data_IF_978292743860
#
_entry.id   IF_978292743860
#
_cell.length_a   1.000
_cell.length_b   1.000
_cell.length_c   1.000
_cell.angle_alpha   90.00
_cell.angle_beta   90.00
_cell.angle_gamma   90.00
#
_symmetry.space_group_name_H-M   'P 1'
#
loop_
_entity.id
_entity.type
_entity.pdbx_description
1 polymer ?
#
# COMPACT_ATOMS: atom_id res chain seq x y z
N UNK A 1 -5.16 -27.47 35.90
CA UNK A 1 -4.68 -26.21 36.57
C UNK A 1 -3.42 -26.12 35.13
N UNK A 2 -3.00 -27.09 34.92
CA UNK A 2 -1.56 -27.42 33.67
C UNK A 2 -2.15 -26.15 32.25
N UNK A 3 -3.61 -26.94 32.16
CA UNK A 3 -4.21 -26.72 30.52
C UNK A 3 -3.54 -25.73 30.50
N UNK A 4 -4.52 -24.69 31.47
CA UNK A 4 -4.69 -22.63 31.29
C UNK A 4 -3.43 -22.48 31.51
N UNK A 5 -1.87 -22.81 32.01
CA UNK A 5 -0.45 -22.71 32.14
C UNK A 5 -0.07 -22.79 30.65
N UNK A 6 -0.53 -23.42 29.79
CA UNK A 6 0.04 -23.84 28.51
C UNK A 6 -0.75 -22.99 27.53
N UNK A 7 -2.01 -22.35 27.76
CA UNK A 7 -2.82 -21.81 26.77
C UNK A 7 -2.26 -20.47 27.28
N UNK A 8 -1.97 -19.96 28.12
CA UNK A 8 -1.54 -18.48 28.99
C UNK A 8 0.16 -18.16 28.56
N UNK A 9 0.75 -19.43 28.15
CA UNK A 9 2.08 -19.31 27.76
C UNK A 9 2.08 -19.31 26.32
N UNK A 10 1.13 -19.55 25.57
CA UNK A 10 0.50 -19.67 24.16
C UNK A 10 0.39 -18.31 23.68
N UNK A 11 -0.95 -17.56 24.66
CA UNK A 11 -1.22 -16.62 24.94
C UNK A 11 0.15 -15.52 24.88
N UNK A 12 0.62 -15.70 25.50
CA UNK A 12 2.08 -14.97 25.61
C UNK A 12 2.89 -15.17 24.86
N UNK A 13 3.19 -15.88 24.11
CA UNK A 13 3.70 -16.38 22.63
C UNK A 13 3.45 -15.25 21.42
N UNK A 14 2.04 -15.31 21.67
CA UNK A 14 0.90 -14.07 20.79
C UNK A 14 1.09 -12.50 21.47
N UNK A 15 2.07 -12.54 22.57
CA UNK A 15 2.38 -10.80 22.67
C UNK A 15 3.44 -10.77 22.28
N UNK A 16 3.45 -10.01 20.82
CA UNK A 16 4.06 -9.30 19.53
C UNK A 16 5.26 -8.89 20.36
N UNK A 17 6.58 -9.86 20.03
CA UNK A 17 7.75 -9.86 20.13
C UNK A 17 7.42 -8.73 18.57
N UNK A 18 8.01 -7.11 19.21
CA UNK A 18 8.05 -6.33 18.15
C UNK A 18 8.51 -6.80 16.79
N UNK A 19 7.65 -6.58 15.94
CA UNK A 19 8.53 -7.31 14.19
C UNK A 19 10.40 -6.37 14.10
N UNK A 20 10.61 -6.98 14.20
CA UNK A 20 12.24 -6.14 13.55
C UNK A 20 12.52 -4.61 12.72
N UNK A 21 10.90 -4.88 11.97
CA UNK A 21 10.40 -3.96 11.34
C UNK A 21 9.75 -3.03 12.11
N UNK A 22 8.95 -2.89 13.44
CA UNK A 22 8.53 -2.12 14.27
C UNK A 22 9.43 -1.56 14.92
N UNK A 23 10.45 -1.83 14.98
CA UNK A 23 11.47 -1.58 16.12
C UNK A 23 12.19 -0.65 14.87
N UNK A 24 12.64 -0.95 13.74
CA UNK A 24 13.32 -0.16 12.90
C UNK A 24 12.65 1.22 12.13
N UNK A 25 11.43 1.15 12.18
CA UNK A 25 10.50 2.70 12.30
C UNK A 25 10.82 3.35 13.49
N UNK A 26 10.08 2.54 14.46
CA UNK A 26 10.22 3.38 15.59
C UNK A 26 11.25 4.90 16.16
N UNK A 27 12.47 3.74 15.28
CA UNK A 27 14.04 4.24 15.67
C UNK A 27 14.07 4.92 14.57
N UNK A 28 13.83 5.72 13.09
CA UNK A 28 13.23 6.35 12.43
C UNK A 28 12.57 7.55 12.55
N UNK A 29 11.60 7.04 13.39
CA UNK A 29 10.35 8.42 13.91
C UNK A 29 11.33 9.14 15.04
N UNK A 30 11.95 8.16 15.93
CA UNK A 30 12.92 9.00 17.05
C UNK A 30 13.81 9.94 16.39
N UNK A 31 14.54 9.96 15.03
CA UNK A 31 15.14 10.10 14.59
C UNK A 31 14.68 11.61 13.64
N UNK A 32 13.35 11.64 13.19
CA UNK A 32 13.20 12.46 12.36
C UNK A 32 12.73 13.58 12.83
N UNK A 33 13.07 14.77 12.74
CA UNK A 33 12.86 15.97 12.63
C UNK A 33 11.20 16.40 12.51
N UNK A 34 10.87 16.04 13.16
CA UNK A 34 8.85 17.02 12.63
C UNK A 34 9.12 18.70 12.97
N UNK A 35 9.78 19.29 13.78
CA UNK A 35 9.73 20.62 14.29
C UNK A 35 9.09 21.69 13.63
N UNK A 36 9.37 21.75 12.45
CA UNK A 36 8.92 22.27 11.42
C UNK A 36 7.38 22.51 10.67
N UNK A 37 6.92 20.91 11.23
CA UNK A 37 5.48 20.62 11.06
C UNK A 37 4.29 21.24 12.00
N UNK A 38 2.90 21.12 11.60
CA UNK A 38 1.77 21.36 12.04
C UNK A 38 1.32 20.42 13.43
N UNK A 39 0.86 20.94 14.33
CA UNK A 39 0.79 20.10 15.60
C UNK A 39 -0.08 18.80 15.15
N UNK A 40 -0.74 18.74 14.60
CA UNK A 40 -1.95 17.74 13.92
C UNK A 40 -0.90 17.00 13.06
N UNK A 41 -0.13 17.30 12.06
CA UNK A 41 0.56 16.44 11.19
C UNK A 41 1.71 15.69 12.48
N UNK A 42 2.53 16.50 13.91
CA UNK A 42 2.81 15.71 14.90
C UNK A 42 2.36 14.65 15.49
N UNK A 43 0.95 15.03 16.11
CA UNK A 43 -0.31 13.89 16.54
C UNK A 43 -0.27 12.79 15.82
N UNK A 44 -1.00 12.91 13.92
CA UNK A 44 -1.03 12.12 13.20
C UNK A 44 -0.07 10.91 12.91
N UNK A 45 1.74 11.60 13.09
CA UNK A 45 2.82 10.69 13.13
C UNK A 45 2.93 10.01 13.94
N UNK A 46 2.52 10.57 15.68
CA UNK A 46 2.58 9.57 16.74
C UNK A 46 1.62 8.57 16.74
N UNK A 47 0.46 8.69 16.01
CA UNK A 47 -0.83 7.67 16.45
C UNK A 47 -0.29 6.76 14.90
N UNK A 48 0.66 6.96 13.90
CA UNK A 48 0.60 6.29 13.02
C UNK A 48 1.18 4.58 13.23
N UNK A 49 1.12 3.38 12.72
CA UNK A 49 0.83 2.03 12.68
C UNK A 49 2.15 1.19 11.48
N UNK A 50 3.17 1.15 11.69
CA UNK A 50 3.98 0.51 10.75
C UNK A 50 3.29 -1.35 10.53
N UNK A 51 2.78 -1.63 10.93
CA UNK A 51 2.16 -2.89 10.74
C UNK A 51 0.91 -2.86 9.53
N UNK A 52 0.33 -1.69 9.86
CA UNK A 52 -1.26 -1.58 8.65
C UNK A 52 -0.72 -0.82 7.83
N UNK A 53 -1.78 -0.76 6.71
CA UNK A 53 -1.40 -0.15 5.40
C UNK A 53 -2.83 0.88 5.68
N UNK A 54 -2.09 2.17 5.28
CA UNK A 54 -1.99 3.49 5.69
C UNK A 54 -3.57 3.70 4.38
N UNK A 55 -4.68 2.75 4.03
CA UNK A 55 -5.44 3.19 3.02
C UNK A 55 -6.50 4.71 3.39
N UNK A 56 -6.86 4.97 4.25
CA UNK A 56 -6.56 6.32 4.68
C UNK A 56 -5.74 7.41 4.08
N UNK A 57 -4.94 7.58 4.47
CA UNK A 57 -3.91 7.91 3.90
C UNK A 57 -3.72 8.13 2.43
N UNK A 58 -3.79 7.42 1.71
CA UNK A 58 -3.60 6.77 0.54
C UNK A 58 -4.90 7.57 -0.44
N UNK A 59 -6.30 7.51 0.24
CA UNK A 59 -7.33 7.79 -0.32
C UNK A 59 -7.12 9.78 -0.44
N UNK A 60 -6.69 10.46 0.71
CA UNK A 60 -6.76 11.05 1.29
C UNK A 60 -5.70 11.98 -0.08
N UNK A 61 -4.47 11.09 -0.17
CA UNK A 61 -3.44 11.83 -1.62
C UNK A 61 -3.83 11.64 -2.60
N UNK A 62 -4.82 10.84 -3.01
CA UNK A 62 -5.70 10.71 -4.01
C UNK A 62 -6.70 11.40 -4.77
N UNK A 63 -7.06 11.75 -3.30
CA UNK A 63 -8.31 12.92 -3.64
C UNK A 63 -7.55 14.36 -3.84
N UNK A 64 -6.02 14.63 -3.03
CA UNK A 64 -5.57 15.76 -3.02
C UNK A 64 -4.61 16.28 -4.78
N UNK A 65 -4.01 15.03 -5.26
CA UNK A 65 -3.83 14.57 -6.59
C UNK A 65 -5.01 15.01 -7.54
N UNK A 66 -6.26 14.40 -7.36
CA UNK A 66 -7.30 14.29 -8.37
C UNK A 66 -7.73 16.25 -8.17
N UNK A 67 -7.55 16.55 -7.30
CA UNK A 67 -8.62 18.21 -6.86
C UNK A 67 -7.34 19.17 -7.61
N UNK A 68 -6.14 18.99 -7.10
CA UNK A 68 -5.17 20.06 -7.19
C UNK A 68 -4.21 19.70 -7.85
N UNK A 69 -3.53 18.65 -8.59
CA UNK A 69 -2.38 18.22 -9.27
C UNK A 69 -2.82 18.37 -10.76
N UNK A 70 -2.01 18.18 -11.76
CA UNK A 70 -1.79 18.71 -13.05
C UNK A 70 -2.46 17.53 -13.62
N UNK A 71 -2.53 17.12 -15.39
CA UNK A 71 -3.30 15.72 -15.12
C UNK A 71 -2.39 14.97 -15.73
N UNK A 72 -2.64 13.21 -15.78
CA UNK A 72 -1.76 12.58 -15.44
C UNK A 72 -2.64 10.79 -14.72
N UNK A 73 -1.99 9.81 -15.38
CA UNK A 73 -2.46 8.93 -14.23
C UNK A 73 -1.86 8.93 -12.97
N UNK A 74 -2.18 7.54 -12.28
CA UNK A 74 -1.62 7.71 -10.82
C UNK A 74 -1.48 6.17 -10.69
N UNK A 75 -0.43 5.70 -10.44
CA UNK A 75 -0.05 4.33 -10.25
C UNK A 75 0.18 3.92 -8.98
N UNK A 76 -0.84 3.43 -8.38
CA UNK A 76 -0.49 2.76 -6.83
C UNK A 76 0.02 1.82 -6.37
N UNK A 77 1.07 1.48 -5.65
CA UNK A 77 1.41 0.50 -5.24
C UNK A 77 1.00 -0.02 -3.74
N UNK A 78 0.69 -1.90 -4.17
CA UNK A 78 0.06 -2.35 -2.87
C UNK A 78 0.97 -3.69 -2.68
N UNK A 79 0.94 -4.31 -1.50
CA UNK A 79 1.56 -5.47 -0.77
C UNK A 79 0.44 -6.81 -1.83
N UNK A 80 -0.48 -7.06 -2.63
CA UNK A 80 -0.79 -7.66 -2.75
C UNK A 80 -2.58 -7.70 -3.10
N UNK A 81 -3.13 -8.73 -3.78
CA UNK A 81 -4.66 -8.62 -4.79
C UNK A 81 -5.73 -8.20 -3.49
N UNK A 82 -5.56 -9.11 -2.25
CA UNK A 82 -6.82 -8.78 -1.76
C UNK A 82 -6.42 -7.31 -1.10
N UNK A 83 -5.58 -6.80 -0.75
CA UNK A 83 -5.46 -5.19 -0.35
C UNK A 83 -5.97 -4.47 -1.44
N UNK A 84 -5.31 -4.83 -2.85
CA UNK A 84 -5.62 -4.10 -3.74
C UNK A 84 -7.34 -3.95 -3.98
N UNK A 85 -8.09 -5.38 -3.79
CA UNK A 85 -8.95 -4.92 -3.88
C UNK A 85 -10.01 -4.45 -2.87
N UNK A 86 -9.46 -4.67 -1.59
CA UNK A 86 -10.27 -3.68 -0.76
C UNK A 86 -9.47 -2.53 -0.97
N UNK A 87 -8.95 -1.43 -1.22
CA UNK A 87 -8.61 -0.21 -1.41
C UNK A 87 -9.44 -0.14 -2.44
N UNK A 88 -10.16 -0.96 -3.77
CA UNK A 88 -10.88 -0.82 -5.02
C UNK A 88 -11.97 -0.67 -4.08
N UNK A 89 -12.42 -1.15 -3.15
CA UNK A 89 -13.44 -1.22 -2.98
C UNK A 89 -14.01 0.36 -2.04
N UNK A 90 -13.00 0.45 -1.08
CA UNK A 90 -12.81 1.24 -0.74
C UNK A 90 -12.83 3.18 -1.06
N UNK A 91 -12.18 3.32 -2.34
CA UNK A 91 -11.92 4.03 -3.08
C UNK A 91 -13.63 4.57 -4.03
N UNK A 92 -13.82 3.16 -4.52
CA UNK A 92 -15.55 3.19 -5.03
C UNK A 92 -16.38 3.94 -4.06
N UNK A 93 -16.31 3.69 -2.57
CA UNK A 93 -17.56 4.68 -1.88
C UNK A 93 -16.99 5.81 -1.54
N UNK A 94 -15.33 6.29 -2.08
CA UNK A 94 -15.20 7.96 -1.64
C UNK A 94 -16.11 8.67 -3.42
N UNK A 95 -16.98 9.54 -2.25
CA UNK A 95 -17.75 10.13 -3.41
C UNK A 95 -17.07 10.85 -4.84
N UNK A 96 -16.04 11.35 -4.52
CA UNK A 96 -14.88 11.55 -5.53
C UNK A 96 -14.25 10.64 -6.53
N UNK A 97 -13.49 9.96 -5.91
CA UNK A 97 -12.51 8.87 -6.22
C UNK A 97 -13.76 7.68 -7.05
N UNK A 98 -14.61 7.54 -6.28
CA UNK A 98 -15.66 6.28 -7.07
C UNK A 98 -16.75 6.79 -8.33
N UNK A 99 -16.36 8.13 -8.42
CA UNK A 99 -17.28 9.37 -9.80
C UNK A 99 -16.61 8.72 -10.95
N UNK A 100 -17.24 8.00 -11.53
CA UNK A 100 -16.70 7.14 -12.92
C UNK A 100 -16.44 8.80 -13.75
N UNK A 101 -17.17 9.33 -13.87
CA UNK A 101 -17.49 10.77 -15.00
C UNK A 101 -15.43 11.15 -14.48
N UNK A 102 -15.49 10.68 -13.48
CA UNK A 102 -14.12 11.75 -13.26
C UNK A 102 -12.60 10.93 -12.80
N UNK A 103 -12.93 9.54 -12.80
CA UNK A 103 -11.89 8.65 -12.61
C UNK A 103 -12.02 7.34 -12.67
N UNK A 104 -11.19 6.83 -13.32
CA UNK A 104 -11.29 5.28 -13.61
C UNK A 104 -10.20 4.38 -12.95
N UNK A 105 -10.77 3.54 -11.90
CA UNK A 105 -10.28 2.80 -11.18
C UNK A 105 -9.99 1.16 -11.73
N UNK A 106 -8.23 1.65 -11.82
CA UNK A 106 -7.84 0.06 -12.39
C UNK A 106 -7.51 -0.69 -11.33
N UNK A 107 -7.91 -2.66 -11.39
CA UNK A 107 -6.45 -3.09 -10.53
C UNK A 107 -5.70 -4.08 -11.90
N UNK A 108 -4.64 -4.07 -10.89
CA UNK A 108 -3.43 -4.51 -11.84
C UNK A 108 -2.77 -5.97 -11.19
N UNK A 109 -3.07 -6.97 -11.49
CA UNK A 109 -2.79 -8.46 -11.40
C UNK A 109 -2.62 -9.03 -12.40
N UNK A 110 -1.56 -10.31 -11.86
CA UNK A 110 -0.89 -11.30 -13.25
C UNK A 110 -2.59 -12.50 -13.94
N UNK A 111 -3.86 -11.94 -12.44
CA UNK A 111 -4.56 -13.17 -12.83
C UNK A 111 -5.87 -12.36 -13.66
N UNK A 112 -5.88 -11.12 -13.92
CA UNK A 112 -6.70 -10.25 -15.51
C UNK A 112 -6.96 -10.50 -16.37
N UNK A 113 -8.07 -10.22 -16.77
CA UNK A 113 -8.80 -10.67 -18.13
C UNK A 113 -7.81 -10.01 -19.00
N UNK A 114 -7.87 -10.21 -19.81
CA UNK A 114 -6.77 -9.49 -21.32
C UNK A 114 -7.88 -7.86 -21.68
N UNK A 115 -9.25 -7.89 -21.80
CA UNK A 115 -9.88 -6.75 -21.92
C UNK A 115 -8.95 -5.20 -20.58
N UNK A 116 -9.13 -5.78 -19.34
CA UNK A 116 -9.11 -4.79 -18.40
C UNK A 116 -7.39 -4.47 -18.93
N UNK A 117 -6.69 -5.88 -18.83
CA UNK A 117 -5.21 -5.30 -18.97
C UNK A 117 -4.78 -4.12 -20.13
N UNK A 118 -5.50 -4.08 -21.30
CA UNK A 118 -5.96 -3.15 -22.40
C UNK A 118 -6.24 -1.43 -21.67
N UNK A 119 -7.12 -1.84 -21.33
CA UNK A 119 -7.77 -0.22 -20.45
C UNK A 119 -6.53 0.21 -19.64
N UNK A 120 -5.50 -0.89 -19.00
CA UNK A 120 -4.24 -0.14 -18.36
C UNK A 120 -3.15 0.88 -19.15
N UNK A 121 -3.47 0.29 -20.44
CA UNK A 121 -2.40 1.40 -21.29
C UNK A 121 -2.97 1.79 -22.09
N UNK A 122 -4.42 2.46 -22.38
CA UNK A 122 -5.34 3.28 -22.97
C UNK A 122 -5.12 4.53 -22.06
N UNK A 123 -5.16 5.70 -22.44
CA UNK A 123 -5.51 6.91 -21.87
C UNK A 123 -7.13 6.95 -21.97
N UNK A 124 -8.28 7.49 -20.67
CA UNK A 124 -9.42 7.24 -20.60
C UNK A 124 -9.76 8.73 -21.78
N UNK A 125 -10.68 8.92 -22.16
CA UNK A 125 -11.44 9.66 -22.65
C UNK A 125 -12.01 10.99 -21.54
N UNK A 126 -12.10 12.09 -21.91
CA UNK A 126 -13.22 13.64 -21.13
C UNK A 126 -12.39 14.03 -20.38
N UNK A 127 -11.59 13.93 -19.88
CA UNK A 127 -10.56 14.46 -18.59
C UNK A 127 -10.80 13.33 -17.70
N UNK A 128 -11.13 12.29 -17.46
CA UNK A 128 -11.08 11.51 -16.29
C UNK A 128 -9.85 10.80 -16.15
N UNK A 129 -9.55 10.85 -15.02
CA UNK A 129 -8.13 10.06 -14.33
C UNK A 129 -7.84 9.21 -14.04
N UNK A 130 -7.13 8.15 -14.88
CA UNK A 130 -6.84 6.83 -14.50
C UNK A 130 -5.82 6.56 -13.20
N UNK A 131 -6.62 5.69 -12.01
CA UNK A 131 -5.67 5.25 -11.24
C UNK A 131 -5.70 3.56 -11.48
N UNK A 132 -4.31 3.49 -11.31
CA UNK A 132 -4.22 1.81 -11.51
C UNK A 132 -3.53 1.32 -10.21
N UNK A 133 -3.77 -0.03 -9.60
CA UNK A 133 -3.91 -0.11 -8.58
C UNK A 133 -3.21 -1.56 -8.84
N UNK A 134 -1.87 -1.79 -8.50
CA UNK A 134 -0.71 -2.53 -8.53
C UNK A 134 0.18 -3.08 -7.43
N UNK A 135 0.52 -4.55 -7.74
CA UNK A 135 1.76 -4.69 -6.78
C UNK A 135 2.87 -4.28 -7.43
N UNK A 136 4.11 -4.32 -6.41
CA UNK A 136 5.60 -3.75 -6.75
C UNK A 136 6.17 -5.34 -7.94
N UNK A 137 5.83 -6.99 -8.09
CA UNK A 137 5.77 -7.76 -9.30
C UNK A 137 5.97 -6.81 -10.33
N UNK A 138 4.15 -5.78 -10.79
CA UNK A 138 4.22 -5.69 -12.16
C UNK A 138 5.14 -4.22 -12.23
N UNK A 139 6.10 -3.46 -11.66
CA UNK A 139 7.00 -2.43 -11.62
C UNK A 139 8.09 -2.39 -12.41
N UNK A 140 8.48 -4.07 -12.36
CA UNK A 140 9.52 -3.85 -14.07
C UNK A 140 9.12 -4.71 -14.75
N UNK A 141 7.46 -5.12 -14.99
CA UNK A 141 7.38 -5.40 -16.52
C UNK A 141 6.13 -4.59 -17.02
N UNK A 142 6.03 -3.72 -16.33
CA UNK A 142 4.29 -2.39 -16.76
C UNK A 142 4.92 -1.19 -17.24
N UNK A 143 4.86 -1.04 -18.21
CA UNK A 143 5.12 0.38 -18.42
C UNK A 143 3.78 1.55 -19.19
N UNK A 144 3.71 1.91 -18.47
CA UNK A 144 2.09 2.88 -18.03
C UNK A 144 2.53 4.42 -18.75
N UNK A 145 2.29 4.51 -20.07
CA UNK A 145 3.17 5.63 -20.43
C UNK A 145 2.44 6.98 -20.33
N UNK A 146 1.08 7.22 -19.70
CA UNK A 146 0.45 8.14 -19.06
C UNK A 146 0.77 8.51 -17.67
N UNK A 147 1.27 7.29 -17.14
CA UNK A 147 1.52 7.67 -15.41
C UNK A 147 2.63 9.23 -15.15
N UNK A 148 1.93 10.06 -14.32
CA UNK A 148 2.73 11.39 -13.68
C UNK A 148 3.10 10.94 -12.18
N UNK A 149 2.03 10.11 -11.74
CA UNK A 149 1.85 10.25 -10.10
C UNK A 149 2.38 8.84 -9.51
N UNK A 150 3.20 8.23 -8.75
CA UNK A 150 3.33 7.62 -8.35
C UNK A 150 3.08 7.16 -6.41
N UNK A 151 2.49 6.43 -5.72
CA UNK A 151 1.76 6.27 -4.44
C UNK A 151 2.24 5.03 -4.45
N UNK A 152 3.64 4.87 -3.41
CA UNK A 152 3.89 3.72 -2.86
C UNK A 152 3.67 3.55 -1.77
N UNK A 153 2.93 2.17 -1.17
CA UNK A 153 2.43 2.44 0.20
C UNK A 153 4.00 1.92 1.17
N UNK A 154 5.01 1.27 0.35
CA UNK A 154 6.39 1.03 0.95
C UNK A 154 6.25 -0.28 1.47
N UNK A 155 5.69 -1.26 0.81
CA UNK A 155 5.56 -2.32 1.51
C UNK A 155 5.43 -3.39 0.34
N UNK A 156 5.90 -4.90 0.14
CA UNK A 156 5.35 -5.77 -0.46
C UNK A 156 5.68 -6.92 0.19
N UNK A 157 5.09 -8.09 -0.59
CA UNK A 157 5.42 -9.22 -0.66
C UNK A 157 6.79 -9.97 -0.66
N UNK A 158 7.58 -10.36 0.14
CA UNK A 158 8.63 -10.78 0.19
C UNK A 158 8.68 -12.54 0.02
N UNK A 159 9.71 -13.22 -0.20
CA UNK A 159 9.42 -14.93 0.01
C UNK A 159 10.68 -14.70 1.32
N UNK A 160 9.92 -15.76 2.37
CA UNK A 160 10.50 -16.23 3.64
C UNK A 160 9.89 -17.61 3.92
N UNK A 161 10.89 -18.27 4.58
CA UNK A 161 11.20 -19.41 5.38
C UNK A 161 10.65 -19.72 6.57
N UNK A 162 9.39 -20.45 6.74
CA UNK A 162 8.99 -20.69 8.39
C UNK A 162 9.91 -22.45 8.33
N UNK A 163 10.35 -21.93 9.61
CA UNK A 163 11.71 -23.06 9.86
C UNK A 163 11.10 -23.95 10.84
N UNK A 164 10.22 -23.72 11.12
CA UNK A 164 9.32 -24.92 11.99
C UNK A 164 8.46 -25.53 11.41
N UNK A 165 7.43 -25.16 10.30
CA UNK A 165 6.62 -26.21 9.46
C UNK A 165 7.46 -26.58 7.92
N UNK A 166 8.67 -26.00 7.85
CA UNK A 166 9.47 -26.29 6.30
C UNK A 166 8.90 -25.60 5.21
N UNK A 167 8.01 -24.83 5.34
CA UNK A 167 7.70 -24.24 3.75
C UNK A 167 8.03 -22.69 3.59
N UNK A 168 8.24 -22.39 2.35
CA UNK A 168 8.27 -21.49 2.21
C UNK A 168 7.02 -21.15 1.91
N UNK A 169 7.10 -19.12 2.74
CA UNK A 169 5.87 -18.38 2.73
C UNK A 169 6.48 -16.82 1.97
N UNK A 170 5.12 -16.41 2.04
CA UNK A 170 5.10 -14.62 1.27
C UNK A 170 4.38 -14.26 2.22
N UNK A 171 5.03 -13.61 2.98
CA UNK A 171 5.00 -12.33 4.03
C UNK A 171 4.80 -11.02 3.40
N UNK A 172 4.14 -9.85 3.82
CA UNK A 172 4.15 -8.35 3.99
C UNK A 172 5.33 -7.97 4.71
N UNK A 173 6.47 -6.73 3.60
CA UNK A 173 7.78 -6.62 4.26
C UNK A 173 7.98 -5.18 4.31
N UNK A 174 9.06 -4.28 4.69
CA UNK A 174 9.03 -3.01 4.14
C UNK A 174 10.07 -3.43 2.78
N UNK A 175 9.86 -2.70 1.86
CA UNK A 175 10.98 -2.45 0.70
C UNK A 175 12.28 -2.01 0.84
N UNK A 176 12.98 -2.27 0.30
CA UNK A 176 14.22 -1.71 0.30
C UNK A 176 15.00 -0.53 0.04
N UNK A 177 15.37 0.52 0.21
CA UNK A 177 15.68 2.07 -0.30
C UNK A 177 15.97 1.53 -1.47
N UNK A 178 16.25 0.67 -2.13
CA UNK A 178 16.42 0.35 -3.54
C UNK A 178 15.78 -0.10 -4.31
N UNK A 179 13.98 -0.60 -4.40
CA UNK A 179 13.19 -0.88 -4.35
C UNK A 179 12.39 0.48 -4.53
N UNK A 180 13.07 1.20 -3.28
CA UNK A 180 11.74 2.38 -3.49
C UNK A 180 12.30 3.48 -4.25
N UNK A 181 13.88 3.10 -5.05
CA UNK A 181 14.01 4.49 -5.89
C UNK A 181 13.49 3.89 -6.99
N UNK A 182 13.02 2.85 -7.78
CA UNK A 182 13.08 1.77 -8.88
C UNK A 182 11.45 2.50 -9.05
N UNK A 183 11.15 3.10 -8.13
CA UNK A 183 9.08 3.51 -8.84
C UNK A 183 9.75 5.03 -8.66
#
# INVERSE_FOLDING_TARGET
>A
QEKSWKMQKQAQSFKKRKSQIASAVEDALEVADFKGYSLRTKESMSCWNPDSIGFNLIEHVLCHIVKNERPGAVLVFMTGWDDIHSLKDHLHAHPLLGDQSRVLLLACHGSMSSTEQKLIFENPEGGVRKIVLATNMAETSITINDVVFVVDCGKAKETSYDALNNTPCLLPSWISKAAARQV
#
